data_IF_868948506881
#
_entry.id   IF_868948506881
#
_cell.length_a   1.000
_cell.length_b   1.000
_cell.length_c   1.000
_cell.angle_alpha   90.00
_cell.angle_beta   90.00
_cell.angle_gamma   90.00
#
_symmetry.space_group_name_H-M   'P 1'
#
loop_
_entity.id
_entity.type
_entity.pdbx_description
1 polymer ?
#
# COMPACT_ATOMS: atom_id res chain seq x y z
N UNK A 1 -6.60 -30.73 49.18
CA UNK A 1 -7.98 -31.27 49.77
C UNK A 1 -9.54 -30.93 49.07
N UNK A 2 -10.53 -31.66 48.87
CA UNK A 2 -11.67 -31.77 48.92
C UNK A 2 -12.06 -31.30 46.97
N UNK A 3 -12.03 -32.00 46.58
CA UNK A 3 -13.95 -32.65 45.30
C UNK A 3 -14.95 -31.86 45.87
N UNK A 4 -15.07 -31.18 44.60
CA UNK A 4 -17.19 -31.79 44.38
C UNK A 4 -17.28 -32.03 43.18
N UNK A 5 -17.73 -32.92 42.86
CA UNK A 5 -18.48 -33.59 42.26
C UNK A 5 -19.77 -33.43 42.02
N UNK A 6 -20.49 -32.66 40.66
CA UNK A 6 -21.75 -32.71 40.77
C UNK A 6 -22.73 -33.20 39.31
N UNK A 7 -23.29 -33.99 39.11
CA UNK A 7 -23.93 -35.16 37.93
C UNK A 7 -24.76 -33.77 38.23
N UNK A 8 -25.65 -34.01 37.36
CA UNK A 8 -27.52 -33.46 36.71
C UNK A 8 -27.54 -33.54 35.60
N UNK A 9 -28.02 -35.16 34.79
CA UNK A 9 -28.55 -35.68 33.85
C UNK A 9 -29.96 -34.75 33.30
N UNK A 10 -30.55 -34.85 32.14
CA UNK A 10 -31.44 -34.62 32.16
C UNK A 10 -32.32 -33.84 30.60
N UNK A 11 -32.66 -34.58 30.23
CA UNK A 11 -33.76 -34.09 28.65
C UNK A 11 -33.03 -34.17 27.31
N UNK A 12 -33.27 -35.05 26.90
CA UNK A 12 -33.43 -35.11 25.27
C UNK A 12 -34.63 -35.14 24.97
N UNK A 13 -34.94 -33.49 24.05
CA UNK A 13 -36.15 -33.45 23.37
C UNK A 13 -35.54 -33.33 21.80
N UNK A 14 -36.46 -34.70 21.36
CA UNK A 14 -36.77 -34.44 19.97
C UNK A 14 -37.41 -33.79 19.55
N UNK A 15 -36.87 -32.68 19.09
CA UNK A 15 -37.71 -32.23 18.11
C UNK A 15 -37.54 -32.39 16.11
N UNK A 16 -37.96 -33.36 15.60
CA UNK A 16 -38.08 -33.45 14.46
C UNK A 16 -38.17 -32.44 13.27
N UNK A 17 -37.45 -31.40 12.94
CA UNK A 17 -36.94 -30.60 12.08
C UNK A 17 -36.80 -30.99 11.15
N UNK A 18 -38.54 -31.13 10.36
CA UNK A 18 -38.83 -31.63 8.65
C UNK A 18 -37.57 -31.29 8.32
N UNK A 19 -36.86 -31.82 7.65
CA UNK A 19 -35.62 -31.25 6.08
C UNK A 19 -36.84 -31.21 5.25
N UNK A 20 -36.54 -29.66 5.45
CA UNK A 20 -37.10 -29.18 3.86
C UNK A 20 -35.87 -29.40 3.05
N UNK A 21 -36.03 -30.33 1.79
CA UNK A 21 -35.50 -30.38 0.61
C UNK A 21 -35.19 -29.00 0.28
N UNK A 22 -34.28 -28.50 -0.31
CA UNK A 22 -33.77 -27.14 -1.13
C UNK A 22 -34.55 -27.61 -2.22
N UNK A 23 -35.54 -26.91 -2.83
CA UNK A 23 -36.09 -27.16 -4.19
C UNK A 23 -35.06 -26.80 -4.82
N UNK A 24 -35.03 -27.56 -5.79
CA UNK A 24 -33.85 -27.83 -6.78
C UNK A 24 -34.68 -26.57 -8.29
N UNK A 25 -34.80 -25.29 -7.95
CA UNK A 25 -35.58 -24.24 -8.61
C UNK A 25 -34.67 -24.56 -9.84
N UNK A 26 -35.13 -24.56 -10.93
CA UNK A 26 -34.28 -23.70 -12.28
C UNK A 26 -33.29 -22.58 -12.11
N UNK A 27 -32.89 -22.69 -11.96
CA UNK A 27 -31.94 -20.80 -11.79
C UNK A 27 -31.92 -20.49 -13.37
N UNK A 28 -32.76 -19.69 -13.39
CA UNK A 28 -32.75 -18.45 -14.64
C UNK A 28 -31.65 -18.29 -15.34
N UNK A 29 -31.53 -19.30 -16.53
CA UNK A 29 -30.67 -18.57 -17.51
C UNK A 29 -30.02 -17.06 -17.20
N UNK A 30 -30.75 -16.17 -17.04
CA UNK A 30 -29.37 -14.69 -16.46
C UNK A 30 -29.02 -14.78 -15.34
N UNK A 31 -29.07 -15.63 -14.38
CA UNK A 31 -28.36 -15.68 -13.06
C UNK A 31 -27.02 -16.28 -13.01
N UNK A 32 -26.73 -17.39 -14.19
CA UNK A 32 -25.52 -18.09 -14.26
C UNK A 32 -24.89 -17.15 -15.30
N UNK A 33 -25.70 -16.42 -15.63
CA UNK A 33 -24.41 -15.27 -16.83
C UNK A 33 -24.11 -14.13 -15.74
N UNK A 34 -24.95 -13.56 -14.68
CA UNK A 34 -24.32 -12.31 -13.91
C UNK A 34 -23.81 -13.37 -13.20
N UNK A 35 -23.51 -14.31 -13.01
CA UNK A 35 -22.54 -15.23 -11.91
C UNK A 35 -21.08 -14.95 -12.43
N UNK A 36 -21.22 -15.20 -13.70
CA UNK A 36 -20.02 -15.84 -14.73
C UNK A 36 -19.39 -14.37 -15.09
N UNK A 37 -20.25 -13.48 -15.12
CA UNK A 37 -19.34 -11.74 -15.63
C UNK A 37 -18.82 -11.42 -14.02
N UNK A 38 -19.65 -11.22 -13.37
CA UNK A 38 -19.09 -11.38 -11.75
C UNK A 38 -18.21 -12.07 -11.34
N UNK A 39 -17.89 -13.37 -12.16
CA UNK A 39 -16.65 -14.06 -11.90
C UNK A 39 -15.56 -13.58 -12.16
N UNK A 40 -15.45 -13.57 -13.57
CA UNK A 40 -15.05 -12.41 -14.83
C UNK A 40 -14.45 -11.69 -14.22
N UNK A 41 -14.88 -10.14 -13.77
CA UNK A 41 -14.72 -8.80 -13.13
C UNK A 41 -13.85 -9.28 -12.07
N UNK A 42 -14.05 -10.28 -11.02
CA UNK A 42 -13.63 -10.55 -10.08
C UNK A 42 -11.79 -11.23 -10.29
N UNK A 43 -12.30 -12.02 -10.78
CA UNK A 43 -10.57 -12.50 -11.68
C UNK A 43 -9.59 -11.38 -12.11
N UNK A 44 -10.45 -10.61 -13.11
CA UNK A 44 -9.68 -9.18 -13.93
C UNK A 44 -9.18 -7.93 -12.91
N UNK A 45 -9.83 -8.07 -11.39
CA UNK A 45 -9.50 -7.16 -10.62
C UNK A 45 -8.29 -7.36 -9.56
N UNK A 46 -8.31 -8.95 -9.49
CA UNK A 46 -7.08 -9.39 -8.65
C UNK A 46 -5.82 -9.91 -9.48
N UNK A 47 -6.44 -9.86 -10.83
CA UNK A 47 -5.36 -9.87 -11.88
C UNK A 47 -4.25 -7.77 -12.05
N UNK A 48 -5.34 -7.19 -12.14
CA UNK A 48 -4.78 -5.96 -12.09
C UNK A 48 -3.95 -5.81 -10.36
N UNK A 49 -4.39 -6.02 -9.28
CA UNK A 49 -4.08 -6.17 -7.76
C UNK A 49 -3.03 -6.77 -8.56
N UNK A 50 -2.47 -7.94 -8.58
CA UNK A 50 -1.49 -8.36 -8.73
C UNK A 50 -0.27 -8.03 -9.42
N UNK A 51 -0.83 -7.25 -10.53
CA UNK A 51 0.28 -6.42 -11.81
C UNK A 51 0.71 -5.40 -10.63
N UNK A 52 0.04 -4.98 -10.11
CA UNK A 52 0.57 -3.41 -9.38
C UNK A 52 1.71 -4.13 -8.44
N UNK A 53 1.14 -5.28 -7.66
CA UNK A 53 2.04 -5.27 -6.98
C UNK A 53 3.78 -6.28 -7.29
N UNK A 54 3.77 -6.90 -8.71
CA UNK A 54 4.84 -7.12 -8.96
C UNK A 54 5.50 -6.21 -9.00
N UNK A 55 5.06 -5.32 -10.17
CA UNK A 55 5.62 -3.98 -10.01
C UNK A 55 6.60 -3.41 -9.17
N UNK A 56 5.93 -3.06 -7.82
CA UNK A 56 6.24 -2.61 -6.34
C UNK A 56 7.53 -3.81 -6.19
N UNK A 57 7.44 -5.13 -6.20
CA UNK A 57 8.08 -6.13 -5.94
C UNK A 57 9.61 -6.03 -6.77
N UNK A 58 9.42 -5.61 -7.57
CA UNK A 58 10.24 -5.57 -9.07
C UNK A 58 11.18 -4.03 -8.52
N UNK A 59 10.53 -3.20 -8.19
CA UNK A 59 10.97 -2.03 -7.92
C UNK A 59 12.19 -2.36 -6.45
N UNK A 60 10.88 -2.61 -5.49
CA UNK A 60 11.76 -2.69 -4.15
C UNK A 60 13.02 -3.80 -4.42
N UNK A 61 13.17 -4.81 -5.40
CA UNK A 61 14.12 -5.88 -5.15
C UNK A 61 14.91 -5.20 -6.53
N UNK A 62 14.98 -4.06 -7.20
CA UNK A 62 16.23 -2.97 -8.14
C UNK A 62 16.74 -2.39 -6.78
N UNK A 63 15.55 -1.51 -5.90
CA UNK A 63 16.39 -0.77 -4.91
C UNK A 63 17.35 -1.15 -4.01
N UNK A 64 16.98 -2.77 -3.89
CA UNK A 64 17.68 -3.43 -2.57
C UNK A 64 19.26 -3.74 -3.35
N UNK A 65 19.14 -4.15 -4.13
CA UNK A 65 20.11 -4.22 -5.15
C UNK A 65 21.18 -3.25 -5.21
N UNK A 66 20.61 -1.85 -5.40
CA UNK A 66 21.34 -1.31 -5.99
C UNK A 66 21.58 -0.11 -4.41
N UNK A 67 21.11 -0.60 -3.29
CA UNK A 67 21.52 0.16 -1.87
C UNK A 67 22.42 -0.94 -1.30
N UNK A 68 22.41 -2.45 -1.67
CA UNK A 68 23.38 -3.09 -1.01
C UNK A 68 24.59 -2.98 -1.55
N UNK A 69 24.85 -2.71 -3.28
CA UNK A 69 25.97 -2.55 -3.89
C UNK A 69 26.66 -1.23 -3.11
N UNK A 70 25.84 0.02 -3.13
CA UNK A 70 26.46 1.05 -2.41
C UNK A 70 26.86 0.46 -0.98
N UNK A 71 26.25 0.30 -0.23
CA UNK A 71 27.00 -0.02 1.12
C UNK A 71 28.17 -0.43 1.04
N UNK A 72 28.58 -1.92 0.35
CA UNK A 72 29.57 -2.62 -0.11
C UNK A 72 30.40 -1.81 -0.18
N UNK A 73 30.23 -1.12 -1.49
CA UNK A 73 31.73 0.22 -2.25
C UNK A 73 31.70 0.86 -1.14
N UNK A 74 30.94 1.58 0.05
CA UNK A 74 31.18 2.43 0.77
C UNK A 74 32.09 1.60 2.10
N UNK A 75 31.66 0.49 1.86
CA UNK A 75 32.51 -0.45 3.40
C UNK A 75 34.15 -0.75 2.80
N UNK A 76 33.94 -0.66 1.37
CA UNK A 76 35.32 -1.40 0.73
C UNK A 76 36.60 0.16 1.15
N UNK A 77 35.63 1.25 0.52
CA UNK A 77 36.59 2.72 0.70
C UNK A 77 36.86 2.66 2.33
N UNK A 78 35.95 2.50 3.13
CA UNK A 78 36.44 2.82 5.00
C UNK A 78 37.59 1.79 4.66
N UNK A 79 37.31 0.23 4.83
CA UNK A 79 38.36 -0.61 4.97
C UNK A 79 39.90 -0.58 4.55
N UNK A 80 39.68 0.06 3.06
CA UNK A 80 41.26 0.87 2.28
C UNK A 80 41.61 2.30 2.67
N UNK A 81 40.99 2.92 3.51
CA UNK A 81 40.95 4.23 4.33
C UNK A 81 41.75 3.89 5.42
N UNK A 82 41.64 2.65 6.16
CA UNK A 82 41.37 2.78 7.51
C UNK A 82 42.92 1.83 7.42
N UNK A 83 43.29 0.95 6.53
CA UNK A 83 44.63 0.07 6.30
C UNK A 83 45.69 1.47 5.70
N UNK A 84 45.58 2.31 4.72
CA UNK A 84 46.15 3.39 4.36
C UNK A 84 46.87 3.74 5.15
N UNK A 85 46.40 4.52 6.62
CA UNK A 85 46.37 5.00 7.95
C UNK A 85 47.46 4.51 8.80
N UNK A 86 47.09 3.09 8.79
CA UNK A 86 47.96 2.51 9.72
C UNK A 86 49.45 2.25 10.48
N UNK A 87 49.78 3.03 9.64
CA UNK A 87 51.48 3.89 10.31
C UNK A 87 51.72 4.56 10.93
N UNK A 88 50.46 5.67 10.10
CA UNK A 88 50.58 7.01 10.97
C UNK A 88 50.21 7.00 12.48
N UNK A 89 48.66 5.94 12.70
CA UNK A 89 48.11 5.87 14.09
C UNK A 89 49.02 5.62 15.06
N UNK A 90 50.34 4.64 14.77
CA UNK A 90 51.29 4.99 15.84
C UNK A 90 52.04 5.85 16.13
N UNK A 91 52.21 7.05 15.27
CA UNK A 91 53.42 7.73 16.02
C UNK A 91 52.59 8.91 16.13
N UNK A 92 51.58 9.33 15.61
CA UNK A 92 51.07 11.05 15.55
C UNK A 92 49.87 10.52 16.30
N UNK A 93 49.95 11.40 17.33
CA UNK A 93 48.57 11.76 18.33
C UNK A 93 47.18 12.29 17.79
N UNK A 94 47.84 12.99 17.03
CA UNK A 94 46.74 13.91 16.06
C UNK A 94 45.97 12.77 15.16
N UNK A 95 46.77 12.08 14.74
CA UNK A 95 45.82 11.18 13.68
C UNK A 95 45.20 9.87 14.30
N UNK A 96 45.84 9.78 15.50
CA UNK A 96 44.54 8.90 16.15
C UNK A 96 43.24 9.57 16.52
N UNK A 97 43.11 10.91 17.01
CA UNK A 97 41.81 11.82 17.07
C UNK A 97 41.13 11.95 15.48
N UNK A 98 41.78 11.98 14.79
CA UNK A 98 41.46 12.29 13.39
C UNK A 98 40.43 11.01 13.39
N UNK A 99 41.42 9.90 13.00
CA UNK A 99 41.21 8.24 12.99
C UNK A 99 39.63 8.44 13.77
N UNK A 100 39.40 8.37 15.10
CA UNK A 100 38.75 8.17 15.63
C UNK A 100 37.07 8.52 15.47
N UNK A 101 37.15 10.23 15.00
CA UNK A 101 36.16 11.35 14.12
C UNK A 101 35.78 10.20 12.78
N UNK A 102 36.26 10.00 11.76
CA UNK A 102 36.31 9.34 11.05
C UNK A 102 35.46 8.04 10.94
N UNK A 103 35.90 7.21 12.27
CA UNK A 103 35.41 5.57 12.60
C UNK A 103 34.14 6.14 12.95
N UNK A 104 33.87 6.71 13.58
CA UNK A 104 32.28 7.46 14.51
C UNK A 104 31.69 8.54 13.29
N UNK A 105 32.27 8.60 12.35
CA UNK A 105 31.19 9.12 10.79
C UNK A 105 31.03 7.83 10.00
N UNK A 106 31.83 6.99 9.57
CA UNK A 106 31.46 5.87 8.95
C UNK A 106 30.68 5.03 9.34
N UNK A 107 30.78 4.92 11.27
CA UNK A 107 30.25 3.90 11.87
C UNK A 107 28.02 4.75 11.92
N UNK A 108 28.21 5.74 11.43
CA UNK A 108 26.63 6.71 11.70
C UNK A 108 26.28 6.24 10.17
N UNK A 109 27.19 6.11 8.88
CA UNK A 109 26.62 5.96 7.65
C UNK A 109 26.02 4.92 7.32
N UNK A 110 27.05 3.65 7.57
CA UNK A 110 26.70 2.32 8.13
C UNK A 110 25.27 1.96 8.59
N UNK A 111 25.27 2.57 10.11
CA UNK A 111 24.10 1.98 10.51
C UNK A 111 22.65 2.77 9.67
N UNK A 112 23.13 3.86 9.56
CA UNK A 112 21.55 4.59 8.63
C UNK A 112 21.23 3.42 7.64
N UNK A 113 22.74 3.00 6.22
CA UNK A 113 22.40 2.37 5.17
C UNK A 113 22.14 0.59 5.80
N UNK A 114 22.11 0.20 6.81
CA UNK A 114 21.32 -1.38 6.99
C UNK A 114 19.90 -0.70 7.77
N UNK A 115 19.84 0.49 8.35
CA UNK A 115 18.55 0.45 8.39
C UNK A 115 17.58 0.76 7.04
N UNK A 116 17.94 1.42 6.47
CA UNK A 116 17.57 1.68 5.00
C UNK A 116 17.19 -0.04 4.32
N UNK A 117 18.01 -0.80 4.61
CA UNK A 117 18.05 -2.03 4.09
C UNK A 117 16.80 -2.90 4.44
N UNK A 118 17.12 -2.60 6.08
CA UNK A 118 16.20 -3.87 7.02
C UNK A 118 14.75 -3.19 6.58
N UNK A 119 14.30 -1.76 6.39
CA UNK A 119 13.34 -1.45 5.99
C UNK A 119 12.98 -1.87 4.46
N UNK A 120 13.49 -1.95 3.21
CA UNK A 120 13.56 -2.69 2.13
C UNK A 120 12.92 -4.22 2.16
N UNK A 121 13.45 -4.83 2.86
CA UNK A 121 12.87 -6.12 3.45
C UNK A 121 12.00 -6.06 4.21
N UNK A 122 11.64 -5.48 5.40
CA UNK A 122 10.63 -5.37 5.35
C UNK A 122 9.05 -5.03 4.42
N UNK A 123 9.52 -4.14 3.78
CA UNK A 123 8.30 -3.53 2.43
C UNK A 123 8.42 -4.76 1.47
N UNK A 124 9.48 -6.02 1.20
CA UNK A 124 9.48 -6.58 -0.07
C UNK A 124 8.32 -7.94 1.34
N UNK A 125 8.59 -8.00 2.34
CA UNK A 125 8.03 -9.37 3.30
C UNK A 125 6.37 -8.66 2.64
N UNK A 126 6.59 -7.34 3.01
CA UNK A 126 4.54 -7.53 3.32
C UNK A 126 3.98 -7.89 1.95
N UNK A 127 4.93 -6.95 0.95
CA UNK A 127 4.67 -7.03 -0.67
C UNK A 127 4.14 -8.95 -1.37
N UNK A 128 5.04 -9.30 -0.43
CA UNK A 128 4.96 -10.75 -0.85
C UNK A 128 3.73 -11.63 -0.05
N UNK A 129 3.76 -11.11 1.38
CA UNK A 129 2.14 -11.37 2.06
C UNK A 129 1.27 -10.67 1.42
N UNK A 130 0.94 -10.05 1.07
CA UNK A 130 -0.10 -9.28 0.31
C UNK A 130 -0.46 -9.88 -0.98
N UNK A 131 0.67 -10.43 -1.99
CA UNK A 131 0.47 -11.40 -2.90
C UNK A 131 -0.24 -12.74 -2.77
N UNK A 132 0.53 -13.44 -1.34
CA UNK A 132 -0.08 -14.84 -1.13
C UNK A 132 -1.79 -14.84 -0.70
N UNK A 133 -1.99 -13.67 0.56
CA UNK A 133 -3.18 -13.38 0.42
C UNK A 133 -4.31 -13.40 -0.96
N UNK A 134 -3.85 -12.33 -1.84
CA UNK A 134 -4.39 -12.29 -3.30
C UNK A 134 -4.70 -13.76 -4.07
N UNK A 135 -3.77 -14.93 -3.82
CA UNK A 135 -3.67 -15.99 -4.43
C UNK A 135 -4.77 -16.96 -3.43
N UNK A 136 -4.92 -16.33 -2.03
CA UNK A 136 -5.63 -17.52 -0.87
C UNK A 136 -6.98 -16.93 -1.68
N UNK A 137 -7.08 -15.78 -1.65
CA UNK A 137 -8.65 -15.05 -2.17
C UNK A 137 -9.53 -15.96 -3.26
N UNK A 138 -8.21 -15.63 -4.34
CA UNK A 138 -8.49 -16.23 -5.76
C UNK A 138 -8.89 -18.10 -5.40
N UNK A 139 -8.36 -18.73 -4.61
CA UNK A 139 -8.48 -19.95 -4.87
C UNK A 139 -9.86 -20.24 -3.86
N UNK A 140 -10.25 -19.66 -2.58
CA UNK A 140 -10.91 -19.89 -1.89
C UNK A 140 -12.61 -19.33 -2.13
N UNK A 141 -12.90 -18.31 -3.14
CA UNK A 141 -13.91 -17.89 -3.57
C UNK A 141 -15.00 -17.69 -4.64
N UNK A 142 -15.20 -19.46 -4.73
CA UNK A 142 -16.46 -19.32 -5.95
C UNK A 142 -17.37 -18.82 -6.42
N UNK A 143 -18.34 -18.42 -4.73
CA UNK A 143 -19.39 -17.76 -4.77
C UNK A 143 -20.19 -16.85 -3.71
N UNK A 144 -19.27 -15.48 -4.59
CA UNK A 144 -19.83 -14.14 -4.36
C UNK A 144 -18.28 -13.55 -4.79
N UNK A 145 -18.63 -13.22 -6.16
CA UNK A 145 -18.13 -12.16 -6.78
C UNK A 145 -18.12 -10.73 -6.15
N UNK A 146 -17.09 -10.07 -5.42
CA UNK A 146 -16.59 -8.59 -5.07
C UNK A 146 -16.67 -7.92 -6.19
N UNK A 147 -17.81 -6.84 -6.55
CA UNK A 147 -17.92 -6.04 -7.47
C UNK A 147 -16.29 -5.42 -8.11
N UNK A 148 -16.32 -5.06 -8.75
CA UNK A 148 -14.71 -4.86 -9.76
C UNK A 148 -14.24 -3.83 -8.39
N UNK A 149 -13.18 -4.15 -8.30
CA UNK A 149 -12.37 -2.50 -7.71
C UNK A 149 -11.59 -1.79 -8.47
N UNK A 150 -11.79 -1.80 -9.50
CA UNK A 150 -11.64 -0.71 -10.18
C UNK A 150 -11.72 0.62 -9.73
N UNK A 151 -10.68 1.35 -9.62
CA UNK A 151 -10.83 2.42 -8.67
C UNK A 151 -11.46 3.87 -10.31
N UNK A 152 -11.47 4.91 -9.64
CA UNK A 152 -12.61 5.78 -10.48
C UNK A 152 -11.36 6.89 -10.43
N UNK A 153 -11.14 7.67 -11.55
CA UNK A 153 -10.54 8.83 -11.53
C UNK A 153 -11.01 9.64 -10.10
N UNK A 154 -10.18 10.15 -9.37
CA UNK A 154 -10.87 11.25 -8.21
C UNK A 154 -10.95 12.97 -9.12
N UNK A 155 -10.65 12.99 -10.14
CA UNK A 155 -10.61 14.30 -10.64
C UNK A 155 -11.45 13.64 -12.16
N UNK A 156 -11.76 14.35 -12.99
CA UNK A 156 -12.43 13.98 -14.11
C UNK A 156 -12.00 14.82 -15.06
N UNK A 157 -11.74 14.29 -16.69
CA UNK A 157 -11.25 14.79 -17.66
C UNK A 157 -10.17 14.93 -17.50
N UNK A 158 -8.66 14.41 -16.82
CA UNK A 158 -7.50 14.60 -15.97
C UNK A 158 -6.46 13.70 -16.32
N UNK A 159 -5.10 14.10 -16.37
CA UNK A 159 -4.37 12.95 -16.90
C UNK A 159 -3.12 13.08 -15.87
N UNK A 160 -2.17 11.93 -15.99
CA UNK A 160 -1.30 11.65 -14.52
C UNK A 160 -0.11 12.70 -15.13
N UNK A 161 0.10 13.84 -13.93
CA UNK A 161 1.15 14.55 -14.30
C UNK A 161 2.72 13.97 -13.57
N UNK A 162 2.37 13.35 -12.41
CA UNK A 162 3.28 12.56 -11.98
C UNK A 162 3.31 11.39 -11.79
N UNK A 163 3.87 10.19 -12.03
CA UNK A 163 3.79 9.25 -11.70
C UNK A 163 4.57 8.71 -10.72
N UNK A 164 3.86 7.35 -10.23
CA UNK A 164 4.30 6.67 -9.56
C UNK A 164 6.01 6.15 -9.30
N UNK A 165 6.53 6.30 -8.21
CA UNK A 165 7.80 5.56 -8.36
C UNK A 165 9.15 6.60 -7.82
N UNK A 166 10.15 6.40 -8.70
CA UNK A 166 11.76 6.75 -8.32
C UNK A 166 11.31 8.20 -9.66
N UNK A 167 11.74 8.96 -9.39
CA UNK A 167 12.03 10.79 -10.16
C UNK A 167 13.58 10.91 -10.42
N UNK A 168 13.55 11.81 -10.78
CA UNK A 168 15.21 12.89 -11.01
C UNK A 168 14.30 13.90 -10.52
N UNK A 169 15.32 14.62 -9.23
CA UNK A 169 14.56 15.77 -8.54
C UNK A 169 14.71 16.64 -9.41
N UNK A 170 14.59 18.19 -9.14
CA UNK A 170 14.80 19.32 -9.82
C UNK A 170 16.25 19.44 -10.17
N UNK A 171 17.28 19.23 -9.14
CA UNK A 171 18.83 19.69 -9.54
C UNK A 171 19.52 17.85 -10.24
N UNK A 172 18.87 17.13 -10.62
CA UNK A 172 19.36 15.83 -10.98
C UNK A 172 20.27 14.66 -10.18
N UNK A 173 20.71 15.14 -9.17
CA UNK A 173 21.61 14.76 -7.93
C UNK A 173 20.75 14.07 -6.89
N UNK A 174 19.44 14.75 -6.82
CA UNK A 174 18.54 14.03 -5.63
C UNK A 174 17.27 13.02 -6.58
N UNK A 175 17.15 12.36 -6.42
CA UNK A 175 16.01 10.78 -6.92
C UNK A 175 14.96 11.38 -5.47
N UNK A 176 13.91 11.76 -6.04
CA UNK A 176 12.60 11.67 -5.37
C UNK A 176 11.73 10.47 -5.30
N UNK A 177 11.21 9.79 -4.33
CA UNK A 177 10.57 9.15 -4.60
C UNK A 177 8.98 9.13 -4.44
N UNK A 178 8.14 8.69 -5.37
CA UNK A 178 6.54 9.27 -5.04
C UNK A 178 5.93 7.71 -4.76
N UNK A 179 4.97 7.85 -3.90
CA UNK A 179 4.23 7.07 -3.29
C UNK A 179 3.10 6.67 -3.76
N UNK A 180 2.25 7.70 -4.68
CA UNK A 180 1.71 7.86 -5.60
C UNK A 180 1.37 8.49 -6.44
N UNK A 181 0.24 9.38 -6.89
CA UNK A 181 0.03 9.80 -8.39
C UNK A 181 -0.04 10.84 -8.32
N UNK A 182 0.35 11.88 -9.25
CA UNK A 182 -0.47 13.52 -9.18
C UNK A 182 -1.40 13.24 -10.24
N UNK A 183 -2.23 14.14 -10.26
CA UNK A 183 -3.29 13.86 -11.02
C UNK A 183 -3.85 15.80 -11.43
N UNK A 184 -3.61 15.40 -12.51
CA UNK A 184 -3.68 17.17 -13.37
C UNK A 184 -5.24 17.54 -13.13
N UNK A 185 -5.55 19.16 -12.60
CA UNK A 185 -6.80 19.46 -11.75
C UNK A 185 -6.35 20.81 -11.68
N UNK A 186 -7.56 21.55 -11.76
CA UNK A 186 -8.39 22.93 -11.80
C UNK A 186 -8.16 23.11 -10.30
N UNK A 187 -8.07 24.74 -9.93
CA UNK A 187 -8.31 25.13 -8.47
C UNK A 187 -10.31 25.50 -8.01
N UNK A 188 -10.33 24.14 -7.32
CA UNK A 188 -11.56 24.51 -6.62
C UNK A 188 -12.36 22.91 -8.00
N UNK A 189 -11.64 22.51 -8.65
CA UNK A 189 -12.49 21.72 -9.44
C UNK A 189 -12.96 20.21 -8.54
N UNK A 190 -14.15 19.66 -8.36
CA UNK A 190 -14.84 18.80 -7.36
C UNK A 190 -14.14 17.18 -8.13
N UNK A 191 -13.72 16.98 -6.57
CA UNK A 191 -12.55 15.78 -6.04
C UNK A 191 -13.57 14.61 -5.91
N UNK A 192 -14.40 13.40 -6.06
CA UNK A 192 -14.76 12.73 -6.14
C UNK A 192 -13.76 11.64 -5.37
N UNK A 193 -14.31 10.60 -4.37
CA UNK A 193 -14.13 9.76 -4.16
C UNK A 193 -13.63 8.47 -5.36
N UNK A 194 -12.40 7.90 -5.16
CA UNK A 194 -12.14 6.68 -6.48
C UNK A 194 -13.00 5.54 -6.06
N UNK A 195 -13.67 4.93 -4.85
CA UNK A 195 -14.75 3.82 -4.58
C UNK A 195 -15.22 4.01 -3.53
N UNK A 196 -16.33 3.20 -3.39
CA UNK A 196 -17.43 3.52 -2.00
C UNK A 196 -16.32 2.79 -0.63
N UNK A 197 -16.63 3.77 0.24
CA UNK A 197 -15.99 3.11 1.68
C UNK A 197 -16.46 4.12 2.22
N UNK A 198 -15.55 4.25 3.56
CA UNK A 198 -15.83 5.59 5.00
C UNK A 198 -14.56 6.13 4.64
N UNK A 199 -14.68 7.17 5.61
CA UNK A 199 -13.76 8.10 5.72
C UNK A 199 -13.35 7.96 6.82
N UNK A 200 -12.05 7.63 7.51
CA UNK A 200 -11.42 7.38 8.07
C UNK A 200 -10.31 8.28 8.94
N UNK A 201 -9.83 8.84 7.69
CA UNK A 201 -9.19 11.00 8.36
C UNK A 201 -9.48 11.65 6.98
N UNK A 202 -9.79 12.86 8.10
CA UNK A 202 -9.69 14.22 7.41
C UNK A 202 -8.32 15.27 8.16
N UNK A 203 -7.82 15.65 7.37
CA UNK A 203 -7.06 17.02 8.18
C UNK A 203 -5.51 17.44 7.08
N UNK A 204 -4.52 17.75 8.08
CA UNK A 204 -3.47 18.39 7.25
C UNK A 204 -2.33 17.05 7.66
N UNK A 205 -1.85 16.87 5.93
CA UNK A 205 -0.75 15.54 6.33
C UNK A 205 0.53 16.48 5.75
N UNK A 206 1.49 16.30 6.04
CA UNK A 206 2.89 16.72 5.87
C UNK A 206 3.18 16.58 4.84
N UNK A 207 3.26 17.25 3.53
CA UNK A 207 4.26 17.05 2.83
C UNK A 207 2.81 16.85 1.53
N UNK A 208 1.45 16.76 1.88
CA UNK A 208 0.63 16.33 1.10
C UNK A 208 -0.72 17.71 1.18
N UNK A 209 -0.72 18.20 2.09
CA UNK A 209 -1.16 19.16 2.46
C UNK A 209 -2.75 18.91 3.02
N UNK A 210 -3.85 19.53 2.88
CA UNK A 210 -5.06 19.07 3.45
C UNK A 210 -5.52 17.73 2.58
N UNK A 211 -5.96 16.78 3.30
CA UNK A 211 -5.97 15.05 2.68
C UNK A 211 -6.99 14.73 3.54
N UNK A 212 -7.16 14.14 2.83
CA UNK A 212 -8.80 12.88 3.04
C UNK A 212 -7.44 11.17 3.10
N UNK A 213 -8.47 10.38 3.94
CA UNK A 213 -8.30 8.64 4.11
C UNK A 213 -9.55 7.83 4.30
N UNK A 214 -9.74 7.28 2.85
CA UNK A 214 -11.27 6.65 3.02
C UNK A 214 -10.88 5.14 2.78
N UNK A 215 -11.15 4.30 3.60
CA UNK A 215 -11.55 2.69 3.78
C UNK A 215 -12.21 2.01 3.25
N UNK A 216 -12.00 1.72 2.18
CA UNK A 216 -12.82 0.59 1.10
C UNK A 216 -12.94 -0.81 1.23
N UNK A 217 -12.54 -1.00 2.57
CA UNK A 217 -11.98 -2.49 3.61
C UNK A 217 -10.73 -3.19 3.00
N UNK A 218 -10.65 -3.73 1.74
CA UNK A 218 -8.98 -4.10 1.25
C UNK A 218 -7.85 -3.17 0.78
N UNK A 219 -8.38 -1.98 0.68
CA UNK A 219 -7.40 -1.11 -0.10
C UNK A 219 -8.11 0.22 0.83
N UNK A 220 -7.13 1.58 0.92
CA UNK A 220 -6.84 2.46 1.81
C UNK A 220 -6.79 3.19 0.73
N UNK A 221 -7.28 4.60 0.63
CA UNK A 221 -6.88 5.49 -0.58
C UNK A 221 -6.70 6.90 0.38
N UNK A 222 -5.33 7.79 -0.02
CA UNK A 222 -5.28 9.09 0.62
C UNK A 222 -5.40 9.92 -0.84
N UNK A 223 -6.05 11.09 -0.55
CA UNK A 223 -6.30 11.62 -1.47
C UNK A 223 -5.39 13.21 -0.98
N UNK A 224 -4.62 14.27 -1.33
CA UNK A 224 -3.77 15.04 -0.65
C UNK A 224 -4.00 16.51 -1.71
N UNK A 225 -4.12 17.65 -1.62
CA UNK A 225 -4.06 18.53 -1.74
C UNK A 225 -5.06 19.22 -2.03
N UNK A 226 -6.04 19.19 -1.26
CA UNK A 226 -7.17 19.07 -1.35
C UNK A 226 -7.58 20.49 -0.29
N UNK A 227 -9.10 20.99 -0.63
CA UNK A 227 -9.47 22.21 0.29
C UNK A 227 -11.01 21.94 0.16
N UNK A 228 -11.77 22.76 0.75
CA UNK A 228 -12.89 22.17 1.03
C UNK A 228 -14.25 21.01 1.27
N UNK A 229 -13.21 20.47 2.50
CA UNK A 229 -13.75 18.99 2.60
C UNK A 229 -15.10 18.90 2.76
N UNK A 230 -15.77 18.18 2.10
CA UNK A 230 -17.17 18.22 2.30
C UNK A 230 -17.81 16.81 3.30
N UNK A 231 -16.95 15.89 3.59
CA UNK A 231 -17.25 14.93 4.26
C UNK A 231 -16.28 14.93 5.51
N UNK A 232 -17.11 14.27 6.66
CA UNK A 232 -16.46 13.70 7.88
C UNK A 232 -16.08 12.56 8.42
N UNK A 233 -14.94 12.65 9.28
CA UNK A 233 -14.27 10.95 9.44
C UNK A 233 -15.77 10.35 10.11
N UNK A 234 -15.69 9.39 9.51
CA UNK A 234 -16.79 7.98 9.60
C UNK A 234 -17.82 7.99 8.95
N UNK A 235 -17.76 9.29 7.92
CA UNK A 235 -19.02 9.51 7.30
C UNK A 235 -18.85 8.34 5.68
N UNK A 236 -19.92 7.34 5.29
CA UNK A 236 -20.07 6.77 4.00
C UNK A 236 -19.89 7.78 2.85
N UNK A 237 -19.03 6.78 1.87
CA UNK A 237 -18.61 7.55 0.59
C UNK A 237 -19.13 6.34 -0.84
N UNK A 238 -19.60 6.85 -1.79
CA UNK A 238 -19.67 6.09 -2.76
C UNK A 238 -18.61 6.95 -4.26
N UNK A 239 -18.90 6.42 -5.24
CA UNK A 239 -17.87 6.68 -6.15
C UNK A 239 -18.57 8.28 -6.59
N UNK A 240 -19.68 8.55 -6.66
CA UNK A 240 -20.35 9.89 -7.07
C UNK A 240 -20.29 10.86 -6.10
N UNK A 241 -19.59 10.26 -4.76
CA UNK A 241 -19.53 11.62 -3.43
C UNK A 241 -18.31 12.20 -4.22
N UNK A 242 -18.77 13.79 -4.35
CA UNK A 242 -18.09 15.11 -3.96
C UNK A 242 -17.16 14.81 -2.59
N UNK A 243 -16.16 15.08 -2.54
CA UNK A 243 -15.11 14.52 -0.98
C UNK A 243 -14.54 15.67 -0.52
N UNK A 244 -14.33 16.56 -1.84
CA UNK A 244 -13.12 18.24 -1.55
C UNK A 244 -13.16 18.54 -2.95
N UNK A 245 -12.83 19.70 -2.98
CA UNK A 245 -12.75 20.60 -3.92
C UNK A 245 -10.82 20.33 -4.23
N UNK A 246 -10.35 20.32 -5.30
CA UNK A 246 -8.91 20.43 -5.58
C UNK A 246 -8.13 21.91 -5.12
N UNK A 247 -7.15 21.80 -4.39
CA UNK A 247 -6.36 23.43 -3.75
C UNK A 247 -5.03 23.55 -4.55
N UNK A 248 -4.74 23.33 -5.58
CA UNK A 248 -3.91 23.33 -6.90
C UNK A 248 -4.03 22.65 -8.21
N UNK A 249 -3.08 22.92 -9.23
CA UNK A 249 -3.23 22.23 -10.47
C UNK A 249 -3.16 20.88 -10.17
N UNK A 250 -2.89 20.51 -9.26
CA UNK A 250 -2.91 18.48 -9.44
C UNK A 250 -3.45 18.07 -7.63
N UNK A 251 -4.16 17.14 -7.96
CA UNK A 251 -4.73 16.33 -6.50
C UNK A 251 -3.57 15.17 -6.81
N UNK A 252 -3.33 14.48 -5.44
CA UNK A 252 -2.59 13.74 -5.27
C UNK A 252 -3.55 12.32 -4.42
N UNK A 253 -3.12 10.82 -5.21
CA UNK A 253 -3.80 10.08 -5.23
C UNK A 253 -2.40 9.15 -4.49
N UNK A 254 -2.88 8.36 -3.12
CA UNK A 254 -1.70 7.09 -3.14
C UNK A 254 -2.71 5.70 -2.70
N UNK A 255 -2.69 4.79 -2.97
CA UNK A 255 -3.50 3.57 -2.89
C UNK A 255 -2.58 2.81 -2.17
N UNK A 256 -3.03 2.33 -1.43
CA UNK A 256 -2.42 1.23 -0.07
C UNK A 256 -3.56 0.03 0.38
N UNK A 257 -2.93 -0.98 -0.18
CA UNK A 257 -3.47 -2.39 0.10
C UNK A 257 -3.39 -2.77 1.45
N UNK A 258 -4.19 -3.02 2.39
CA UNK A 258 -4.36 -3.25 3.57
C UNK A 258 -3.98 -5.05 4.01
N UNK A 259 -2.98 -4.79 4.57
CA UNK A 259 -2.36 -6.27 5.28
C UNK A 259 -1.98 -6.52 6.42
N UNK A 260 -2.83 -7.49 6.71
CA UNK A 260 -2.93 -7.14 8.56
C UNK A 260 -3.38 -5.97 9.35
N UNK A 261 -3.14 -5.15 9.92
CA UNK A 261 -2.62 -3.93 10.30
C UNK A 261 -2.18 -2.92 10.06
N UNK A 262 -1.18 -3.06 8.58
CA UNK A 262 -0.64 -1.67 7.92
C UNK A 262 -1.07 -2.00 6.50
N UNK A 263 -0.70 -1.02 5.85
CA UNK A 263 -0.60 -0.45 4.12
C UNK A 263 0.32 -0.83 3.98
N UNK A 264 0.31 -1.04 2.82
CA UNK A 264 1.34 -1.37 1.73
C UNK A 264 1.01 -0.75 0.77
N UNK A 265 1.85 0.07 0.20
CA UNK A 265 1.81 1.30 -1.01
C UNK A 265 2.10 0.19 -2.25
N UNK A 266 1.07 0.61 -3.35
CA UNK A 266 0.90 0.24 -4.57
C UNK A 266 0.90 1.48 -5.80
N UNK A 267 1.27 1.19 -6.74
CA UNK A 267 1.25 2.19 -8.18
C UNK A 267 -0.29 2.06 -8.26
N UNK A 268 -1.01 3.13 -8.09
CA UNK A 268 -2.79 3.48 -8.26
C UNK A 268 -2.81 3.32 -10.06
N UNK A 269 -1.89 3.58 -11.14
CA UNK A 269 -2.14 3.65 -12.58
C UNK A 269 -3.19 2.64 -13.00
N UNK A 270 -2.41 1.55 -12.45
CA UNK A 270 -3.10 0.19 -13.44
C UNK A 270 -4.32 0.12 -12.72
N UNK A 271 -4.64 0.39 -11.58
CA UNK A 271 -6.03 0.28 -10.18
C UNK A 271 -7.04 1.15 -10.83
N UNK A 272 -7.13 2.54 -11.56
CA UNK A 272 -7.29 3.19 -12.37
C UNK A 272 -8.30 3.01 -13.71
N UNK A 273 -9.63 2.91 -13.33
CA UNK A 273 -10.54 2.90 -14.92
C UNK A 273 -9.57 3.38 -15.91
N UNK A 274 -10.13 2.96 -17.03
CA UNK A 274 -9.38 3.76 -17.90
C UNK A 274 -10.87 4.81 -18.40
N UNK A 275 -11.17 6.18 -19.16
CA UNK A 275 -11.54 6.44 -19.67
C UNK A 275 -12.77 6.23 -20.52
N UNK A 276 -13.84 5.46 -20.63
CA UNK A 276 -14.79 5.06 -21.39
C UNK A 276 -15.29 6.89 -22.35
#
# INVERSE_FOLDING_TARGET
VRTFRLFLAGAILAGATALVAPNSGQTAPGAKRRDRIALANYAENVGLQRASLTKTQDLLATKLTTRQGEMKRRLRAIYKLSRANWPRLWFEPEARRESARWVGAARRVAMRDIREIDLLHEEISMANRADARLVAEGRLRPAAAPKPKTLQWPVQDSSIVESYGERKGPSHRVKLRSRGVRIESEVGQPVFSVAAGRVRYRGAIRGLGTSLIIDHGDTLSVLGNLRGLSVQAGDPVTRDTVVATAAGESVYLEVRLVVGDRGLNVNPEPLLADFE
#
